data_IF_447848213181
#
_entry.id   IF_447848213181
#
_cell.length_a   1.000
_cell.length_b   1.000
_cell.length_c   1.000
_cell.angle_alpha   90.00
_cell.angle_beta   90.00
_cell.angle_gamma   90.00
#
_symmetry.space_group_name_H-M   'P 1'
#
loop_
_entity.id
_entity.type
_entity.pdbx_description
1 polymer ?
#
# COMPACT_ATOMS: atom_id res chain seq x y z
N UNK A 1 -2.50 12.89 -3.45
CA UNK A 1 -2.72 11.54 -4.28
C UNK A 1 -3.71 10.93 -4.56
N UNK A 2 -3.80 9.75 -3.06
CA UNK A 2 -5.11 9.19 -3.34
C UNK A 2 -6.32 9.52 -3.09
N UNK A 3 -6.95 10.48 -2.70
CA UNK A 3 -8.06 10.87 -3.28
C UNK A 3 -8.81 11.55 -4.86
N UNK A 4 -7.30 11.87 -5.33
CA UNK A 4 -7.48 12.11 -6.74
C UNK A 4 -7.42 10.98 -7.55
N UNK A 5 -6.70 10.25 -7.42
CA UNK A 5 -6.46 8.76 -7.93
C UNK A 5 -8.38 8.04 -8.52
N UNK A 6 -8.74 8.33 -6.80
CA UNK A 6 -10.18 7.46 -6.74
C UNK A 6 -11.11 8.24 -7.59
N UNK A 7 -11.05 9.63 -7.32
CA UNK A 7 -12.11 10.49 -8.46
C UNK A 7 -11.64 10.13 -10.07
N UNK A 8 -10.43 10.05 -10.46
CA UNK A 8 -10.13 9.86 -11.86
C UNK A 8 -10.33 8.39 -12.34
N UNK A 9 -10.73 7.48 -11.51
CA UNK A 9 -11.18 5.93 -12.25
C UNK A 9 -12.39 5.82 -12.86
N UNK A 10 -12.75 5.05 -14.07
CA UNK A 10 -13.73 4.46 -14.07
C UNK A 10 -14.49 4.04 -13.42
N UNK A 11 -15.96 3.92 -13.67
CA UNK A 11 -16.72 2.93 -12.57
C UNK A 11 -16.38 1.70 -13.30
N UNK A 12 -15.74 0.97 -13.94
CA UNK A 12 -15.48 -0.47 -14.04
C UNK A 12 -13.88 -0.28 -13.64
N UNK A 13 -13.67 0.44 -13.18
CA UNK A 13 -12.57 0.03 -12.17
C UNK A 13 -12.98 -0.74 -10.31
N UNK A 14 -12.53 -1.50 -10.27
CA UNK A 14 -12.24 -1.96 -9.21
C UNK A 14 -11.16 -1.44 -7.91
N UNK A 15 -11.65 -1.27 -6.85
CA UNK A 15 -10.70 -0.60 -5.80
C UNK A 15 -10.90 -0.89 -4.70
N UNK A 16 -9.86 -0.58 -3.39
CA UNK A 16 -9.61 -0.95 -2.44
C UNK A 16 -8.80 0.11 -1.36
N UNK A 17 -8.90 0.66 -0.21
CA UNK A 17 -7.83 1.23 0.00
C UNK A 17 -7.41 0.67 1.55
N UNK A 18 -6.02 0.63 1.62
CA UNK A 18 -5.28 0.41 2.93
C UNK A 18 -4.72 1.27 3.85
N UNK A 19 -5.21 1.70 4.93
CA UNK A 19 -4.24 2.81 5.80
C UNK A 19 -3.72 1.59 6.94
N UNK A 20 -1.90 2.30 6.70
CA UNK A 20 -1.49 1.01 8.03
C UNK A 20 -0.68 2.02 8.98
N UNK A 21 -0.37 1.54 10.46
CA UNK A 21 0.25 2.04 11.28
C UNK A 21 0.75 0.93 12.07
N UNK A 22 0.57 0.89 13.22
CA UNK A 22 0.54 -0.46 14.61
C UNK A 22 -0.09 -1.60 13.49
N UNK A 23 -0.86 -0.81 13.30
CA UNK A 23 -2.47 -1.80 12.61
C UNK A 23 -2.40 -1.96 11.47
N UNK A 24 -4.09 -2.41 10.65
CA UNK A 24 -4.39 -2.34 9.14
C UNK A 24 -5.67 -1.72 9.41
N UNK A 25 -6.42 -0.54 8.57
CA UNK A 25 -7.91 -0.31 8.30
C UNK A 25 -7.74 -0.60 6.50
N UNK A 26 -9.26 -1.11 6.31
CA UNK A 26 -9.36 -1.70 4.84
C UNK A 26 -10.43 -0.82 4.93
N UNK A 27 -10.80 0.04 3.50
CA UNK A 27 -11.87 0.01 2.93
C UNK A 27 -12.08 -1.07 1.32
N UNK A 28 -13.16 -1.26 1.05
CA UNK A 28 -13.89 -2.12 2.17
C UNK A 28 -13.44 -2.91 3.45
N UNK A 29 -14.19 -2.57 4.39
CA UNK A 29 -13.71 -3.55 5.98
C UNK A 29 -13.59 -5.21 5.06
N UNK A 30 -14.60 -5.46 3.91
CA UNK A 30 -14.11 -6.81 3.77
C UNK A 30 -13.43 -7.79 3.09
N UNK A 31 -11.99 -6.30 2.70
CA UNK A 31 -11.02 -7.11 1.74
C UNK A 31 -11.42 -7.29 0.65
N UNK A 32 -12.43 -7.29 -0.04
CA UNK A 32 -12.81 -7.57 -1.37
C UNK A 32 -12.89 -6.05 -1.70
N UNK A 33 -12.12 -5.73 -2.82
CA UNK A 33 -12.14 -4.44 -3.97
C UNK A 33 -13.42 -4.47 -4.50
N UNK A 34 -14.36 -2.75 -4.45
CA UNK A 34 -15.59 -2.69 -4.94
C UNK A 34 -15.23 -1.50 -6.40
N UNK A 35 -16.73 -1.94 -6.95
CA UNK A 35 -16.63 -0.77 -8.19
C UNK A 35 -16.20 0.53 -7.94
N UNK A 36 -15.95 1.66 -8.98
CA UNK A 36 -15.48 2.86 -8.33
C UNK A 36 -16.75 3.79 -8.74
N UNK A 37 -17.90 3.42 -8.35
CA UNK A 37 -19.06 4.24 -8.78
C UNK A 37 -19.01 5.23 -8.04
N UNK A 38 -20.13 6.36 -8.60
CA UNK A 38 -19.95 7.83 -8.42
C UNK A 38 -19.97 7.76 -6.49
N UNK A 39 -20.85 6.44 -6.36
CA UNK A 39 -21.61 6.29 -4.64
C UNK A 39 -20.44 5.81 -3.46
N UNK A 40 -19.54 5.01 -4.50
CA UNK A 40 -18.59 4.34 -3.46
C UNK A 40 -17.56 5.49 -3.94
N UNK A 41 -17.26 6.12 -4.74
CA UNK A 41 -15.97 7.01 -4.94
C UNK A 41 -16.07 7.91 -3.42
N UNK A 42 -17.70 8.29 -3.56
CA UNK A 42 -17.72 9.74 -2.21
C UNK A 42 -18.03 9.33 -0.97
N UNK A 43 -18.53 7.67 -0.95
CA UNK A 43 -18.06 6.68 0.37
C UNK A 43 -16.53 6.90 0.58
N UNK A 44 -15.85 6.16 -0.74
CA UNK A 44 -14.23 6.21 0.17
C UNK A 44 -13.79 7.58 0.52
N UNK A 45 -14.18 8.36 -0.20
CA UNK A 45 -13.68 9.60 0.20
C UNK A 45 -13.46 10.46 1.77
N UNK A 46 -15.38 10.10 1.81
CA UNK A 46 -15.83 9.99 3.03
C UNK A 46 -15.13 9.35 4.48
N UNK A 47 -14.42 8.48 4.33
CA UNK A 47 -13.86 7.16 4.52
C UNK A 47 -12.41 8.04 5.01
N UNK A 48 -11.88 8.50 4.09
CA UNK A 48 -10.30 8.80 4.12
C UNK A 48 -10.28 9.91 4.98
N UNK A 49 -11.28 11.05 4.60
CA UNK A 49 -11.05 12.67 5.33
C UNK A 49 -11.97 11.57 6.79
N UNK A 50 -12.59 10.79 7.47
CA UNK A 50 -12.89 10.68 9.07
C UNK A 50 -11.81 9.32 9.27
N UNK A 51 -10.56 8.99 8.61
CA UNK A 51 -9.26 8.20 9.56
C UNK A 51 -8.65 9.06 10.36
N UNK A 52 -9.10 8.82 11.12
CA UNK A 52 -7.87 9.67 12.14
C UNK A 52 -6.08 9.11 12.08
N UNK A 53 -4.83 9.90 12.41
CA UNK A 53 -3.95 9.54 12.40
C UNK A 53 -3.47 8.52 13.07
N UNK A 54 -2.51 7.49 13.24
CA UNK A 54 -1.73 6.41 13.53
C UNK A 54 -0.79 6.72 14.46
N UNK A 55 -0.14 5.87 14.99
CA UNK A 55 1.34 5.89 15.62
C UNK A 55 2.15 4.47 14.96
N UNK A 56 3.58 4.25 14.74
CA UNK A 56 4.09 2.96 14.00
C UNK A 56 3.89 3.03 12.70
N UNK A 57 4.35 2.18 12.03
CA UNK A 57 4.35 1.91 10.25
C UNK A 57 4.75 0.60 10.50
N UNK A 58 4.07 -0.34 10.14
CA UNK A 58 3.77 -1.69 10.00
C UNK A 58 3.78 -2.08 8.51
N UNK A 59 4.60 -1.50 7.87
CA UNK A 59 3.90 -1.79 6.40
C UNK A 59 3.54 -2.80 5.43
N UNK A 60 4.61 -4.16 5.91
CA UNK A 60 4.27 -5.08 5.55
C UNK A 60 3.11 -5.89 5.54
N UNK A 61 1.89 -5.59 6.80
CA UNK A 61 0.52 -6.07 7.41
C UNK A 61 -0.24 -5.07 6.21
N UNK A 62 -0.13 -3.79 5.98
CA UNK A 62 -0.64 -2.91 4.95
C UNK A 62 -0.58 -3.58 3.79
N UNK A 63 0.92 -3.74 3.31
CA UNK A 63 0.89 -4.63 2.03
C UNK A 63 0.68 -5.70 1.44
N UNK A 64 0.52 -7.41 2.34
CA UNK A 64 -0.15 -8.14 2.67
C UNK A 64 -1.85 -8.04 2.50
N UNK A 65 -2.09 -6.91 2.92
CA UNK A 65 -4.11 -6.92 2.63
C UNK A 65 -4.00 -6.19 1.65
N UNK A 66 -2.81 -5.35 1.13
CA UNK A 66 -3.02 -4.58 -0.66
C UNK A 66 -3.24 -5.66 -1.54
N UNK A 67 -2.25 -6.62 -1.51
CA UNK A 67 -2.03 -8.48 -2.24
C UNK A 67 -3.55 -9.07 -1.75
N UNK A 68 -3.96 -9.04 -1.07
CA UNK A 68 -5.52 -9.74 -0.09
C UNK A 68 -6.44 -9.24 -1.36
N UNK A 69 -6.54 -7.51 -1.43
CA UNK A 69 -7.77 -7.03 -2.37
C UNK A 69 -7.52 -7.31 -3.76
N UNK A 70 -6.06 -7.65 -4.06
CA UNK A 70 -5.80 -7.84 -5.48
C UNK A 70 -6.36 -9.46 -5.69
N UNK A 71 -5.79 -10.33 -4.62
CA UNK A 71 -6.00 -11.54 -4.41
C UNK A 71 -7.89 -11.86 -5.33
N UNK A 72 -8.37 -10.90 -4.67
CA UNK A 72 -9.95 -11.10 -4.81
C UNK A 72 -10.97 -10.49 -5.96
N UNK A 73 -9.83 -9.35 -6.82
CA UNK A 73 -10.51 -8.69 -7.95
C UNK A 73 -10.50 -10.23 -8.76
N UNK A 74 -11.11 -9.85 -9.79
CA UNK A 74 -11.57 -10.32 -11.05
C UNK A 74 -10.96 -10.20 -12.35
N UNK A 75 -10.66 -8.71 -12.18
CA UNK A 75 -9.69 -7.67 -13.20
C UNK A 75 -8.20 -8.35 -13.37
N UNK A 76 -8.20 -8.31 -14.61
CA UNK A 76 -6.91 -8.99 -15.66
C UNK A 76 -5.57 -8.12 -14.90
N UNK A 77 -5.94 -7.09 -14.70
CA UNK A 77 -4.52 -5.74 -14.66
C UNK A 77 -4.69 -5.16 -12.90
N UNK A 78 -3.63 -5.73 -12.54
CA UNK A 78 -3.87 -5.66 -10.94
C UNK A 78 -2.93 -4.91 -10.26
N UNK A 79 -2.71 -3.41 -9.74
CA UNK A 79 -1.96 -2.74 -9.34
C UNK A 79 -1.95 -2.31 -8.12
N UNK A 80 -1.28 -2.24 -7.29
CA UNK A 80 -0.92 -1.45 -5.62
C UNK A 80 -0.25 -0.33 -5.83
N UNK A 81 -0.73 0.71 -5.42
CA UNK A 81 -0.21 1.77 -5.37
C UNK A 81 0.37 2.26 -3.26
N UNK A 82 1.56 1.97 -3.56
CA UNK A 82 2.20 2.48 -2.01
C UNK A 82 2.34 3.83 -1.49
N UNK A 83 1.84 4.27 -1.00
CA UNK A 83 2.75 5.70 -0.75
C UNK A 83 3.04 5.85 0.94
N UNK A 84 3.86 5.99 1.64
CA UNK A 84 4.69 6.26 2.13
C UNK A 84 6.07 6.68 2.40
N UNK A 85 6.76 7.20 3.79
CA UNK A 85 8.21 7.54 3.98
C UNK A 85 8.75 6.23 3.88
N UNK A 86 8.41 4.98 3.63
CA UNK A 86 9.56 4.06 3.34
C UNK A 86 10.30 3.49 5.25
N UNK A 87 9.82 4.26 5.73
CA UNK A 87 10.00 3.80 7.00
C UNK A 87 9.48 2.64 7.74
N UNK A 88 10.23 1.91 8.71
CA UNK A 88 9.33 0.62 8.87
C UNK A 88 9.98 -0.09 10.52
N UNK A 89 9.85 0.28 11.63
CA UNK A 89 10.32 -0.11 12.69
C UNK A 89 8.71 0.49 13.97
N UNK A 90 8.27 -0.11 14.21
CA UNK A 90 7.56 0.50 15.26
C UNK A 90 7.15 -0.93 16.53
N UNK A 91 5.78 -1.38 17.02
CA UNK A 91 5.49 -2.54 17.60
C UNK A 91 5.43 -3.61 16.50
N UNK A 92 5.68 -3.53 15.07
CA UNK A 92 6.06 -4.50 14.22
C UNK A 92 6.72 -5.53 14.17
N UNK A 93 8.40 -4.84 15.14
CA UNK A 93 9.54 -5.67 15.60
C UNK A 93 10.39 -5.84 13.96
N UNK A 94 11.15 -6.92 14.22
CA UNK A 94 12.32 -7.68 13.19
C UNK A 94 13.59 -7.62 13.68
N UNK A 95 13.99 -8.71 13.11
CA UNK A 95 15.25 -9.25 13.57
C UNK A 95 16.72 -8.40 12.87
N UNK A 96 17.22 -7.39 14.15
CA UNK A 96 18.44 -6.60 13.67
C UNK A 96 17.02 -5.32 13.23
N UNK A 97 16.30 -4.81 13.82
CA UNK A 97 15.93 -3.66 13.46
C UNK A 97 14.98 -3.75 12.52
N UNK A 98 15.15 -2.21 11.92
CA UNK A 98 14.22 -1.97 10.44
C UNK A 98 14.98 -2.41 9.15
N UNK A 99 16.05 -2.13 9.56
CA UNK A 99 16.78 -2.89 8.00
C UNK A 99 16.17 -4.65 8.18
N UNK A 100 16.31 -5.30 9.43
CA UNK A 100 15.63 -6.36 9.57
C UNK A 100 14.01 -7.02 9.25
N UNK A 101 13.34 -6.10 9.57
CA UNK A 101 12.13 -5.57 9.40
C UNK A 101 11.86 -5.64 8.01
N UNK A 102 12.61 -4.33 7.06
CA UNK A 102 12.20 -3.93 5.67
C UNK A 102 12.84 -5.17 4.67
N UNK A 103 14.02 -5.99 5.18
CA UNK A 103 14.16 -7.15 4.30
C UNK A 103 13.17 -8.52 4.30
N UNK A 104 12.84 -8.53 5.82
CA UNK A 104 11.42 -9.60 5.97
C UNK A 104 10.41 -8.93 4.92
N UNK A 105 10.18 -7.85 5.17
CA UNK A 105 8.93 -7.58 4.11
C UNK A 105 9.32 -7.91 2.66
N UNK A 106 10.15 -7.23 1.95
CA UNK A 106 10.42 -7.83 0.32
C UNK A 106 10.29 -9.04 0.65
N UNK A 107 10.62 -9.94 1.34
CA UNK A 107 10.78 -11.25 1.20
C UNK A 107 9.15 -12.10 0.99
N UNK A 108 8.60 -11.53 2.65
CA UNK A 108 7.74 -12.27 2.68
C UNK A 108 6.16 -11.75 1.29
N UNK A 109 6.91 -10.58 1.06
CA UNK A 109 5.82 -9.41 -0.77
C UNK A 109 6.04 -10.67 -1.77
N UNK A 110 7.50 -10.86 -1.71
CA UNK A 110 7.54 -11.80 -2.82
C UNK A 110 7.34 -13.38 -2.89
N UNK A 111 7.12 -13.30 -1.77
CA UNK A 111 6.16 -14.98 -1.33
C UNK A 111 4.81 -14.56 -2.06
N UNK A 112 4.56 -13.51 -1.38
CA UNK A 112 2.77 -13.40 -1.45
C UNK A 112 2.05 -13.07 -2.37
N UNK A 113 3.25 -12.34 -3.33
CA UNK A 113 2.46 -11.86 -4.97
C UNK A 113 2.54 -12.45 -5.60
N UNK A 114 2.25 -13.56 -5.83
CA UNK A 114 1.71 -14.56 -6.54
C UNK A 114 0.94 -14.77 -7.51
N UNK A 115 0.24 -13.73 -7.85
CA UNK A 115 -0.65 -12.83 -8.89
C UNK A 115 0.11 -12.39 -9.70
N UNK A 116 1.20 -11.80 -9.46
CA UNK A 116 2.54 -10.77 -9.89
C UNK A 116 1.73 -9.25 -10.25
N UNK A 117 1.27 -9.05 -8.90
CA UNK A 117 0.57 -8.08 -9.23
C UNK A 117 1.49 -6.68 -9.09
N UNK A 118 1.54 -5.60 -10.07
CA UNK A 118 2.40 -4.50 -10.25
C UNK A 118 2.50 -4.01 -9.02
N UNK A 119 3.43 -3.45 -7.96
CA UNK A 119 3.42 -2.75 -6.77
C UNK A 119 4.80 -1.47 -7.33
N UNK A 120 3.71 -0.48 -7.40
CA UNK A 120 3.95 1.25 -7.41
C UNK A 120 4.52 1.73 -6.08
N UNK A 121 5.91 2.60 -5.75
CA UNK A 121 5.73 3.16 -4.57
C UNK A 121 6.28 4.43 -4.74
N UNK A 122 5.79 5.38 -3.63
CA UNK A 122 5.73 6.58 -3.94
C UNK A 122 6.63 6.95 -2.38
N UNK A 123 7.53 7.42 -2.39
CA UNK A 123 8.37 8.28 -1.71
C UNK A 123 7.58 10.02 -0.83
N UNK A 124 6.73 9.69 0.12
CA UNK A 124 6.81 11.02 0.86
C UNK A 124 7.40 11.57 2.42
N UNK A 125 7.39 12.37 2.11
CA UNK A 125 8.05 13.05 4.01
C UNK A 125 9.13 12.01 4.00
N UNK A 126 10.17 12.09 3.08
CA UNK A 126 11.24 11.52 3.26
C UNK A 126 12.34 12.58 3.94
N UNK A 127 13.34 12.01 4.89
CA UNK A 127 14.13 12.97 5.42
C UNK A 127 15.77 12.96 5.30
N UNK A 128 15.54 11.82 3.87
CA UNK A 128 16.92 11.91 2.90
C UNK A 128 16.91 10.38 2.29
N UNK A 129 17.86 10.46 1.62
CA UNK A 129 18.38 9.12 0.97
C UNK A 129 18.83 8.19 1.54
N UNK A 130 18.18 6.88 2.17
CA UNK A 130 18.72 6.36 2.95
C UNK A 130 17.66 4.75 3.09
N UNK A 131 18.15 3.62 3.98
CA UNK A 131 17.47 2.71 3.58
C UNK A 131 16.24 2.29 3.50
N UNK A 132 15.17 3.43 4.00
CA UNK A 132 13.65 3.73 3.59
C UNK A 132 13.23 3.82 1.91
N UNK A 133 14.24 5.20 1.20
CA UNK A 133 14.49 4.98 -0.38
C UNK A 133 14.79 3.43 -1.00
N UNK A 134 15.75 3.07 -0.21
CA UNK A 134 16.25 1.40 -0.95
C UNK A 134 15.20 0.65 -0.66
N UNK A 135 14.33 0.34 0.47
CA UNK A 135 13.30 -0.33 0.40
C UNK A 135 12.26 -0.36 -0.50
N UNK A 136 11.71 0.96 -1.03
CA UNK A 136 11.05 1.80 -1.87
C UNK A 136 11.41 1.32 -3.54
N UNK A 137 12.41 1.60 -3.24
CA UNK A 137 13.00 1.24 -5.09
C UNK A 137 12.71 -0.52 -5.04
N UNK A 138 13.23 -1.36 -4.03
CA UNK A 138 13.67 -2.43 -4.29
C UNK A 138 11.60 -2.97 -4.31
N UNK A 139 11.24 -2.99 -3.56
CA UNK A 139 9.73 -3.05 -3.13
C UNK A 139 9.24 -3.19 -4.92
N UNK A 140 9.34 -1.82 -5.75
CA UNK A 140 8.95 -1.66 -6.94
C UNK A 140 9.61 -2.45 -7.82
N UNK A 141 10.62 -2.30 -8.17
CA UNK A 141 11.97 -3.40 -8.76
C UNK A 141 11.57 -4.65 -9.24
N UNK A 142 11.42 -5.56 -7.75
CA UNK A 142 11.19 -6.37 -7.64
C UNK A 142 9.63 -6.70 -7.86
N UNK A 143 8.80 -5.98 -8.10
CA UNK A 143 7.06 -5.82 -8.02
C UNK A 143 7.10 -5.62 -9.77
N UNK A 144 7.85 -5.60 -10.57
CA UNK A 144 7.53 -5.07 -11.88
C UNK A 144 7.06 -3.50 -11.97
N UNK A 145 7.10 -2.75 -11.08
CA UNK A 145 6.55 -1.49 -10.45
C UNK A 145 7.49 -0.65 -10.84
N UNK A 146 6.99 0.88 -10.26
CA UNK A 146 8.14 1.90 -10.59
C UNK A 146 8.17 2.84 -9.10
N UNK A 147 9.31 3.85 -8.65
CA UNK A 147 9.31 3.99 -7.91
C UNK A 147 9.02 6.12 -7.94
N UNK A 148 8.76 6.42 -7.53
CA UNK A 148 8.65 8.05 -7.65
C UNK A 148 8.41 8.66 -6.28
N UNK A 149 9.78 9.23 -5.89
CA UNK A 149 9.48 10.60 -5.06
C UNK A 149 8.48 11.93 -4.90
N UNK A 150 7.78 12.50 -3.91
CA UNK A 150 7.23 13.27 -3.99
C UNK A 150 7.79 14.01 -2.96
N UNK A 151 8.47 15.76 -2.94
CA UNK A 151 9.27 16.39 -2.36
C UNK A 151 7.78 17.29 -1.79
#
# INVERSE_FOLDING_TARGET
>A
EISRNIQEFSDRTEFGIVFFDSGVLRYPSTGRPIEATAGMKSAALSWIAAVGGGSGSCCQQGLLASLQFANFSSSQRKVVCYVGDGGGTGPCGGTGGESGYLNQTLQRIAQQNYQRVTINTIGVMMSGRGMQETFLRNLARANGGTYKRIN
#
